data_IF_799456165453
#
_entry.id   IF_799456165453
#
_cell.length_a   1.000
_cell.length_b   1.000
_cell.length_c   1.000
_cell.angle_alpha   90.00
_cell.angle_beta   90.00
_cell.angle_gamma   90.00
#
_symmetry.space_group_name_H-M   'P 1'
#
loop_
_entity.id
_entity.type
_entity.pdbx_description
1 polymer ?
#
# COMPACT_ATOMS: atom_id res chain seq x y z
N UNK A 1 1.89 2.38 -25.89
CA UNK A 1 0.79 1.25 -25.84
C UNK A 1 -0.25 2.09 -25.21
N UNK A 2 -1.51 1.86 -25.88
CA UNK A 2 -2.38 2.78 -25.32
C UNK A 2 -3.17 2.20 -23.81
N UNK A 3 -2.94 3.13 -22.85
CA UNK A 3 -3.65 1.97 -21.33
C UNK A 3 -5.17 2.85 -20.93
N UNK A 4 -6.10 2.42 -21.89
CA UNK A 4 -7.27 2.69 -21.41
C UNK A 4 -7.71 1.41 -21.34
N UNK A 5 -8.29 0.60 -19.85
CA UNK A 5 -9.17 0.01 -19.55
C UNK A 5 -9.32 0.10 -18.15
N UNK A 6 -10.74 0.68 -17.92
CA UNK A 6 -11.88 0.67 -16.92
C UNK A 6 -11.64 0.39 -15.33
N UNK A 7 -10.85 1.78 -14.75
CA UNK A 7 -11.43 1.59 -13.23
C UNK A 7 -12.56 1.63 -12.98
N UNK A 8 -13.34 0.84 -11.99
CA UNK A 8 -14.76 0.69 -12.09
C UNK A 8 -15.67 0.46 -10.75
N UNK A 9 -15.05 -1.36 -10.83
CA UNK A 9 -15.26 -2.23 -9.68
C UNK A 9 -14.33 -2.75 -8.85
N UNK A 10 -14.23 -2.18 -7.56
CA UNK A 10 -13.37 -3.00 -6.45
C UNK A 10 -14.28 -4.34 -6.43
N UNK A 11 -13.59 -4.64 -6.16
CA UNK A 11 -14.33 -6.25 -5.66
C UNK A 11 -15.67 -5.88 -4.79
N UNK A 12 -16.43 -6.47 -5.06
CA UNK A 12 -17.80 -6.36 -4.13
C UNK A 12 -17.54 -7.40 -2.99
N UNK A 13 -16.31 -8.56 -2.82
CA UNK A 13 -16.20 -9.04 -2.43
C UNK A 13 -14.40 -9.17 -1.97
N UNK A 14 -14.36 -9.71 -0.48
CA UNK A 14 -13.22 -9.83 0.02
C UNK A 14 -11.98 -10.87 -0.91
N UNK A 15 -11.02 -10.33 -0.87
CA UNK A 15 -9.97 -11.81 -1.40
C UNK A 15 -10.23 -13.07 -0.74
N UNK A 16 -9.84 -14.02 -1.58
CA UNK A 16 -9.86 -15.42 -0.63
C UNK A 16 -8.50 -15.78 -0.97
N UNK A 17 -7.80 -16.22 0.17
CA UNK A 17 -6.19 -16.00 0.41
C UNK A 17 -5.96 -17.74 0.50
N UNK A 18 -5.06 -17.79 -0.66
CA UNK A 18 -3.86 -19.08 0.09
C UNK A 18 -3.30 -18.87 1.22
N UNK A 19 -3.00 -19.77 1.97
CA UNK A 19 -2.83 -19.89 3.05
C UNK A 19 -0.94 -19.13 2.83
N UNK A 20 0.00 -19.13 1.68
CA UNK A 20 1.02 -18.81 0.84
C UNK A 20 0.84 -17.25 0.43
N UNK A 21 0.09 -16.93 0.33
CA UNK A 21 -0.31 -15.46 -0.59
C UNK A 21 -0.69 -14.75 0.42
N UNK A 22 -1.64 -15.24 2.10
CA UNK A 22 -1.42 -14.54 3.12
C UNK A 22 -0.53 -14.25 3.72
N UNK A 23 0.29 -15.36 3.55
CA UNK A 23 1.97 -14.93 4.28
C UNK A 23 2.70 -14.06 3.96
N UNK A 24 2.80 -13.73 2.06
CA UNK A 24 3.66 -13.04 1.66
C UNK A 24 2.82 -12.01 1.27
N UNK A 25 2.13 -12.10 1.40
CA UNK A 25 1.16 -10.23 1.68
C UNK A 25 1.31 -9.57 2.88
N UNK A 26 1.18 -10.32 3.64
CA UNK A 26 1.74 -9.69 5.81
C UNK A 26 2.94 -9.65 5.37
N UNK A 27 4.34 -10.48 4.81
CA UNK A 27 5.31 -10.05 4.50
C UNK A 27 5.63 -8.50 3.65
N UNK A 28 5.26 -8.71 2.81
CA UNK A 28 4.90 -7.09 1.85
C UNK A 28 4.62 -5.67 2.60
N UNK A 29 3.43 -6.24 3.36
CA UNK A 29 2.68 -5.45 4.17
C UNK A 29 3.63 -4.65 5.58
N UNK A 30 4.63 -5.71 6.36
CA UNK A 30 5.41 -5.16 7.36
C UNK A 30 6.73 -4.32 6.41
N UNK A 31 7.24 -4.92 4.96
CA UNK A 31 7.90 -3.95 4.71
C UNK A 31 7.57 -2.51 4.13
N UNK A 32 6.37 -2.80 3.92
CA UNK A 32 5.52 -1.49 3.59
C UNK A 32 5.67 -0.32 4.55
N UNK A 33 5.18 -1.10 5.75
CA UNK A 33 5.60 -0.27 6.93
C UNK A 33 6.68 0.49 7.40
N UNK A 34 7.76 -0.69 7.32
CA UNK A 34 9.12 0.21 7.53
C UNK A 34 9.08 1.33 6.63
N UNK A 35 9.11 1.21 5.11
CA UNK A 35 9.15 2.11 4.43
C UNK A 35 8.51 3.52 4.82
N UNK A 36 7.40 3.04 5.01
CA UNK A 36 6.35 4.52 5.67
C UNK A 36 7.47 5.16 7.01
N UNK A 37 7.52 4.24 8.05
CA UNK A 37 9.14 4.73 8.73
C UNK A 37 10.35 5.10 8.34
N UNK A 38 10.97 4.69 7.43
CA UNK A 38 11.99 5.24 6.98
C UNK A 38 11.71 6.54 6.22
N UNK A 39 10.94 6.90 5.48
CA UNK A 39 11.29 7.72 4.74
C UNK A 39 9.97 8.75 4.68
N UNK A 40 9.30 8.71 5.85
CA UNK A 40 8.21 9.39 6.82
C UNK A 40 8.82 11.51 6.86
N UNK A 41 9.97 11.65 6.27
CA UNK A 41 10.44 12.57 6.71
C UNK A 41 10.74 12.87 5.11
N UNK A 42 10.73 12.58 4.16
CA UNK A 42 11.05 12.97 2.83
C UNK A 42 9.50 13.72 2.03
N UNK A 43 9.59 15.20 2.60
CA UNK A 43 8.40 15.47 1.89
C UNK A 43 7.73 15.28 0.72
N UNK A 44 8.80 15.27 -0.16
CA UNK A 44 8.58 14.67 -2.02
C UNK A 44 8.15 13.41 -2.24
N UNK A 45 8.09 12.16 -0.99
CA UNK A 45 8.04 10.99 -1.63
C UNK A 45 6.31 10.57 -0.86
N UNK A 46 5.79 9.77 -2.07
CA UNK A 46 4.03 9.36 -1.43
C UNK A 46 4.29 7.45 -1.91
N UNK A 47 4.66 7.53 -0.54
CA UNK A 47 4.84 5.60 -0.99
C UNK A 47 2.91 4.97 -0.86
N UNK A 48 2.82 4.26 -1.94
CA UNK A 48 1.62 3.73 -2.32
C UNK A 48 2.05 2.45 -2.41
N UNK A 49 0.59 1.67 -1.54
CA UNK A 49 0.85 -0.17 -1.15
C UNK A 49 -0.16 -0.58 -2.48
N UNK A 50 0.83 -1.83 -2.55
CA UNK A 50 -0.02 -2.86 -3.96
C UNK A 50 -1.41 -3.16 -3.28
N UNK A 51 -2.36 -3.22 -4.04
CA UNK A 51 -3.64 -4.00 -3.80
C UNK A 51 -3.51 -4.77 -2.90
N UNK A 52 -2.74 -5.80 -2.77
CA UNK A 52 -2.95 -6.93 -1.23
C UNK A 52 -2.23 -6.01 0.01
N UNK A 53 -1.38 -5.35 -0.25
CA UNK A 53 -0.65 -4.58 0.94
C UNK A 53 -2.28 -3.54 1.65
N UNK A 54 -2.63 -3.11 0.65
CA UNK A 54 -3.53 -2.39 1.16
C UNK A 54 -4.70 -3.18 1.69
N UNK A 55 -5.25 -4.36 1.28
CA UNK A 55 -6.53 -5.01 2.00
C UNK A 55 -5.39 -4.87 3.10
N UNK A 56 -4.36 -6.29 3.04
CA UNK A 56 -3.97 -6.31 4.42
C UNK A 56 -3.53 -5.18 5.60
N UNK A 57 -3.05 -4.22 4.99
CA UNK A 57 -3.45 -2.77 5.93
C UNK A 57 -4.85 -2.47 6.68
N UNK A 58 -5.94 -2.51 5.86
CA UNK A 58 -6.98 -2.11 6.04
C UNK A 58 -8.02 -3.76 6.92
N UNK A 59 -7.49 -4.46 6.55
CA UNK A 59 -7.97 -5.76 7.99
C UNK A 59 -7.07 -5.58 9.66
N UNK A 60 -5.44 -4.76 9.00
CA UNK A 60 -4.79 -4.25 10.84
C UNK A 60 -5.34 -3.26 11.09
N UNK A 61 -6.18 -2.46 10.32
CA UNK A 61 -6.93 -1.05 10.97
C UNK A 61 -7.68 -1.51 11.76
N UNK A 62 -8.84 -2.49 11.37
CA UNK A 62 -9.96 -3.11 11.62
C UNK A 62 -9.89 -3.83 12.55
N UNK A 63 -8.57 -4.45 13.70
CA UNK A 63 -8.09 -4.36 14.84
C UNK A 63 -7.64 -3.34 15.37
N UNK A 64 -8.64 -2.72 15.61
CA UNK A 64 -8.46 -1.04 16.01
C UNK A 64 -7.43 -0.90 17.48
N UNK A 65 -6.89 -2.16 18.55
CA UNK A 65 -6.50 -1.92 19.17
C UNK A 65 -5.14 -2.52 18.91
N UNK A 66 -5.22 -3.97 18.28
CA UNK A 66 -3.71 -3.93 17.44
C UNK A 66 -2.54 -3.12 17.06
N UNK A 67 -3.66 -2.48 15.94
CA UNK A 67 -3.56 -1.31 15.57
C UNK A 67 -2.95 0.05 16.09
N UNK A 68 -3.08 0.37 17.13
CA UNK A 68 -2.73 1.23 18.03
C UNK A 68 -1.40 1.10 18.61
N UNK A 69 -1.44 -0.08 19.00
CA UNK A 69 -0.30 -0.46 19.87
C UNK A 69 0.79 -0.37 18.65
N UNK A 70 1.07 -1.66 17.91
CA UNK A 70 1.86 -1.24 16.55
C UNK A 70 1.97 -0.21 16.08
N UNK A 71 1.30 0.83 16.20
CA UNK A 71 1.62 2.31 15.69
C UNK A 71 2.29 3.18 16.79
N UNK A 72 2.22 2.82 17.64
CA UNK A 72 2.94 3.54 18.91
C UNK A 72 4.23 2.84 18.79
N UNK A 73 4.39 1.08 18.80
CA UNK A 73 5.37 0.78 19.09
C UNK A 73 6.32 1.09 18.15
N UNK A 74 5.98 1.37 16.82
CA UNK A 74 7.25 1.38 15.34
C UNK A 74 7.21 3.12 15.07
N UNK A 75 6.30 3.70 14.86
CA UNK A 75 6.41 4.85 14.37
C UNK A 75 6.27 5.76 16.31
N UNK A 76 5.75 5.62 17.43
CA UNK A 76 5.91 6.38 18.24
C UNK A 76 4.30 7.60 18.11
N UNK A 77 3.65 7.25 17.07
CA UNK A 77 2.26 8.13 16.85
C UNK A 77 0.99 7.42 16.17
N UNK A 78 0.21 7.47 16.25
CA UNK A 78 -0.93 7.18 15.01
C UNK A 78 -0.72 7.20 13.44
N UNK A 79 -0.62 6.09 12.95
CA UNK A 79 -0.47 6.16 11.40
C UNK A 79 -1.27 6.26 11.12
N UNK A 80 -1.31 7.56 10.19
CA UNK A 80 -2.59 7.41 9.40
C UNK A 80 -2.99 6.63 7.93
N UNK A 81 -3.62 6.41 7.70
CA UNK A 81 -4.42 5.39 6.31
C UNK A 81 -4.92 6.80 5.54
N UNK A 82 -4.89 6.95 4.24
CA UNK A 82 -5.37 7.83 3.15
C UNK A 82 -5.64 6.92 2.03
N UNK A 83 -7.51 6.53 2.23
CA UNK A 83 -7.70 5.44 1.44
C UNK A 83 -8.27 6.08 -0.32
N UNK A 84 -8.50 7.31 -0.11
CA UNK A 84 -8.97 7.91 -1.16
C UNK A 84 -8.02 8.58 -2.23
N UNK A 85 -6.61 8.00 -2.25
CA UNK A 85 -5.92 8.69 -3.01
C UNK A 85 -5.76 7.90 -4.51
N UNK A 86 -5.59 8.96 -5.45
CA UNK A 86 -6.43 8.12 -7.05
C UNK A 86 -8.09 8.40 -7.27
N UNK A 87 -8.74 8.89 -6.29
CA UNK A 87 -10.39 8.85 -6.28
C UNK A 87 -10.52 10.07 -6.99
N UNK A 88 -9.96 11.17 -6.51
CA UNK A 88 -10.49 12.50 -6.83
C UNK A 88 -10.79 13.40 -8.29
N UNK A 89 -10.28 12.10 -9.34
CA UNK A 89 -10.59 12.76 -11.20
C UNK A 89 -8.82 12.36 -11.29
N UNK A 90 -8.79 12.37 -12.67
CA UNK A 90 -8.26 12.10 -13.55
C UNK A 90 -5.96 12.43 -13.15
N UNK A 91 -6.42 13.77 -12.60
CA UNK A 91 -4.90 13.94 -12.02
C UNK A 91 -4.49 13.35 -10.87
N UNK A 92 -5.42 13.10 -10.14
CA UNK A 92 -5.13 12.03 -8.84
C UNK A 92 -5.28 10.94 -9.37
N UNK A 93 -5.35 10.29 -9.90
CA UNK A 93 -5.26 8.74 -10.46
C UNK A 93 -3.98 8.81 -11.15
N UNK A 94 -3.47 10.11 -11.88
CA UNK A 94 -2.48 9.87 -12.93
C UNK A 94 -1.54 9.63 -11.53
N UNK A 95 -1.25 10.52 -10.75
CA UNK A 95 -0.36 11.19 -9.56
C UNK A 95 -0.09 9.79 -8.96
N UNK A 96 -1.40 9.01 -8.70
CA UNK A 96 -1.35 7.55 -7.88
C UNK A 96 -0.19 6.72 -8.52
N UNK A 97 -0.18 6.59 -10.01
CA UNK A 97 0.05 5.54 -10.61
C UNK A 97 1.72 6.00 -10.94
N UNK A 98 2.22 7.08 -10.35
CA UNK A 98 3.54 7.93 -10.77
C UNK A 98 4.04 7.66 -9.35
N UNK A 99 3.20 7.91 -8.16
CA UNK A 99 3.82 7.39 -6.82
C UNK A 99 4.28 6.08 -6.66
N UNK A 100 3.24 5.11 -7.43
CA UNK A 100 3.12 3.45 -7.02
C UNK A 100 3.89 3.56 -7.97
N UNK A 101 5.04 3.92 -8.80
CA UNK A 101 5.94 3.21 -9.87
C UNK A 101 7.20 3.59 -8.41
N UNK A 102 7.26 4.94 -8.34
CA UNK A 102 8.67 5.42 -7.38
C UNK A 102 8.29 4.47 -6.28
N UNK A 103 7.46 3.93 -5.43
CA UNK A 103 7.06 3.28 -4.40
C UNK A 103 7.48 1.88 -5.15
N UNK A 104 7.88 1.19 -6.00
CA UNK A 104 7.92 0.03 -6.51
C UNK A 104 9.63 -0.22 -6.55
N UNK A 105 9.92 0.73 -7.26
CA UNK A 105 11.63 1.63 -7.13
C UNK A 105 12.13 1.81 -5.68
N UNK A 106 11.82 2.12 -4.95
CA UNK A 106 11.77 1.96 -3.36
C UNK A 106 12.31 0.92 -2.48
N UNK A 107 10.99 0.23 -3.19
CA UNK A 107 10.86 -1.22 -2.43
C UNK A 107 11.62 -2.25 -3.05
N UNK A 108 12.23 -1.90 -4.08
CA UNK A 108 13.37 -2.94 -5.08
C UNK A 108 14.47 -2.62 -4.69
N UNK A 109 14.79 -0.96 -4.08
CA UNK A 109 16.13 -1.17 -3.71
C UNK A 109 16.46 -1.36 -2.09
N UNK A 110 15.20 -1.28 -1.44
CA UNK A 110 15.42 -1.93 -0.12
C UNK A 110 15.58 -3.40 0.27
N UNK A 111 14.53 -4.34 -0.63
CA UNK A 111 14.43 -5.39 -1.09
C UNK A 111 14.83 -6.35 -1.51
N UNK A 112 15.38 -5.51 -2.64
CA UNK A 112 15.64 -6.75 -3.55
C UNK A 112 14.54 -7.40 -4.69
N UNK A 113 13.33 -7.16 -4.61
CA UNK A 113 12.39 -8.11 -5.45
C UNK A 113 10.78 -6.35 -5.33
N UNK A 114 10.16 -6.69 -6.03
CA UNK A 114 8.97 -5.46 -6.04
C UNK A 114 8.04 -6.29 -5.67
N UNK A 115 7.19 -5.41 -5.32
CA UNK A 115 5.56 -5.57 -4.93
C UNK A 115 4.82 -6.60 -5.71
N UNK A 116 3.69 -6.79 -5.23
CA UNK A 116 3.11 -7.48 -5.88
C UNK A 116 1.94 -6.45 -7.32
N UNK A 117 1.49 -7.29 -8.59
CA UNK A 117 2.16 -6.50 -9.55
C UNK A 117 0.90 -5.77 -9.81
N UNK A 118 0.95 -4.66 -10.30
CA UNK A 118 0.44 -3.42 -11.23
C UNK A 118 -0.49 -3.97 -11.87
N UNK A 119 -1.26 -4.29 -11.87
CA UNK A 119 -2.89 -4.28 -12.94
C UNK A 119 -3.51 -3.05 -13.10
N UNK A 120 -2.70 -2.32 -14.04
CA UNK A 120 -3.62 -0.89 -14.59
C UNK A 120 -4.64 -0.75 -15.50
#
# INVERSE_FOLDING_TARGET
MDYQKNYSEKSKYSRVWSKEGAEDAIRQYKNFMYLLFKYHDEATIKLVPSIEVDEIWHHHILDTRAYLNDCMNIYGYFMHHFPYFGMRGEEDRKDLYQSFSETQDIYFAEFGEYMYEVDF
#
